data_IF_442024222178
#
_entry.id   IF_442024222178
#
_cell.length_a   1.000
_cell.length_b   1.000
_cell.length_c   1.000
_cell.angle_alpha   90.00
_cell.angle_beta   90.00
_cell.angle_gamma   90.00
#
_symmetry.space_group_name_H-M   'P 1'
#
loop_
_entity.id
_entity.type
_entity.pdbx_description
1 polymer ?
#
# COMPACT_ATOMS: atom_id res chain seq x y z
N UNK A 1 -41.29 0.51 -24.71
CA UNK A 1 -41.50 0.16 -23.39
C UNK A 1 -40.78 0.73 -22.44
N UNK A 2 -41.45 1.31 -21.75
CA UNK A 2 -40.79 2.35 -20.34
C UNK A 2 -39.90 1.43 -19.49
N UNK A 3 -38.71 1.63 -19.39
CA UNK A 3 -37.99 1.05 -18.51
C UNK A 3 -38.95 1.24 -17.11
N UNK A 4 -39.01 0.12 -16.51
CA UNK A 4 -39.01 0.54 -14.91
C UNK A 4 -38.22 0.25 -14.55
N UNK A 5 -37.71 1.16 -14.07
CA UNK A 5 -36.19 0.97 -12.99
C UNK A 5 -36.42 0.33 -11.85
N UNK A 6 -36.41 -0.99 -11.49
CA UNK A 6 -36.28 -1.71 -10.02
C UNK A 6 -36.34 -0.84 -8.86
N UNK A 7 -37.15 -1.21 -8.16
CA UNK A 7 -37.30 -0.45 -6.57
C UNK A 7 -35.54 0.02 -5.29
N UNK A 8 -35.49 0.62 -4.96
CA UNK A 8 -34.75 1.43 -4.81
C UNK A 8 -33.66 0.17 -3.57
N UNK A 9 -34.67 -0.57 -3.07
CA UNK A 9 -34.44 -1.28 -2.27
C UNK A 9 -33.91 -2.81 -2.51
N UNK A 10 -34.75 -2.99 -3.64
CA UNK A 10 -33.60 -4.23 -4.62
C UNK A 10 -32.24 -4.09 -4.69
N UNK A 11 -31.58 -2.69 -4.92
CA UNK A 11 -30.29 -2.51 -5.25
C UNK A 11 -29.09 -2.76 -3.71
N UNK A 12 -30.00 -2.16 -2.46
CA UNK A 12 -29.56 -2.71 -1.09
C UNK A 12 -29.13 -4.28 -1.17
N UNK A 13 -30.03 -4.94 -1.44
CA UNK A 13 -30.46 -6.31 -1.51
C UNK A 13 -29.35 -6.97 -2.39
N UNK A 14 -29.40 -6.46 -3.13
CA UNK A 14 -27.96 -6.64 -4.04
C UNK A 14 -26.77 -6.03 -4.11
N UNK A 15 -26.35 -5.87 -3.32
CA UNK A 15 -24.88 -5.01 -3.01
C UNK A 15 -23.95 -5.13 -1.71
N UNK A 16 -23.73 -6.16 -1.35
CA UNK A 16 -23.65 -6.73 -0.33
C UNK A 16 -22.02 -6.11 -0.22
N UNK A 17 -21.44 -5.28 -0.77
CA UNK A 17 -19.88 -5.01 -0.64
C UNK A 17 -20.16 -3.30 0.88
N UNK A 18 -19.79 -3.16 1.99
CA UNK A 18 -19.44 -1.88 2.54
C UNK A 18 -19.19 -0.83 2.02
N UNK A 19 -20.01 0.31 1.89
CA UNK A 19 -20.34 1.44 1.30
C UNK A 19 -20.54 2.74 2.56
N UNK A 20 -20.80 3.97 1.89
CA UNK A 20 -20.56 4.95 2.79
C UNK A 20 -19.56 5.25 3.57
N UNK A 21 -19.98 5.69 4.85
CA UNK A 21 -18.71 5.82 6.34
C UNK A 21 -18.25 4.51 6.72
N UNK A 22 -18.79 3.42 6.79
CA UNK A 22 -18.01 2.13 7.18
C UNK A 22 -17.16 1.61 5.34
N UNK A 23 -17.72 1.71 4.22
CA UNK A 23 -17.11 1.54 3.25
C UNK A 23 -15.53 2.16 2.98
N UNK A 24 -15.63 3.87 3.32
CA UNK A 24 -14.46 4.52 3.74
C UNK A 24 -13.62 4.12 4.93
N UNK A 25 -14.12 3.91 5.88
CA UNK A 25 -13.69 3.25 7.22
C UNK A 25 -12.86 1.86 7.13
N UNK A 26 -12.87 1.05 6.09
CA UNK A 26 -12.67 0.03 6.08
C UNK A 26 -11.56 0.16 4.54
N UNK A 27 -11.77 1.26 3.67
CA UNK A 27 -10.40 1.08 2.55
C UNK A 27 -9.29 2.08 3.37
N UNK A 28 -9.65 2.79 4.64
CA UNK A 28 -8.27 3.71 5.08
C UNK A 28 -7.46 2.14 5.91
N UNK A 29 -8.47 1.55 6.48
CA UNK A 29 -8.24 0.39 6.86
C UNK A 29 -6.94 -0.48 5.84
N UNK A 30 -7.57 -0.88 4.72
CA UNK A 30 -6.78 -1.64 3.69
C UNK A 30 -5.63 -0.86 3.36
N UNK A 31 -5.53 0.89 2.95
CA UNK A 31 -4.23 1.08 2.92
C UNK A 31 -3.33 1.48 4.32
N UNK A 32 -3.94 1.10 5.30
CA UNK A 32 -2.94 1.35 6.54
C UNK A 32 -2.38 -0.43 6.29
N UNK A 33 -2.97 -1.04 6.63
CA UNK A 33 -2.77 -2.57 6.30
C UNK A 33 -1.46 -2.32 4.56
N UNK A 34 -1.66 -2.02 4.12
CA UNK A 34 -0.43 -2.17 2.79
C UNK A 34 0.12 -1.09 2.96
N UNK A 35 0.42 -0.51 3.58
CA UNK A 35 1.36 0.69 4.06
C UNK A 35 2.08 -0.12 5.18
N UNK A 36 1.88 -0.81 6.27
CA UNK A 36 2.68 -1.41 6.92
C UNK A 36 3.25 -2.65 6.61
N UNK A 37 2.44 -3.20 5.94
CA UNK A 37 3.15 -4.65 4.81
C UNK A 37 4.72 -4.34 3.77
N UNK A 38 4.20 -2.64 3.74
CA UNK A 38 5.51 -2.51 2.38
C UNK A 38 6.75 -1.42 3.38
N UNK A 39 6.25 -1.34 4.47
CA UNK A 39 7.84 -1.14 5.56
C UNK A 39 7.71 -2.10 6.61
N UNK A 40 7.51 -3.15 6.22
CA UNK A 40 7.42 -4.59 6.86
C UNK A 40 6.72 -5.44 8.47
N UNK A 41 5.90 -3.93 8.60
CA UNK A 41 5.65 -4.27 10.31
C UNK A 41 4.13 -4.82 9.76
N UNK A 42 3.46 -5.41 11.10
CA UNK A 42 2.28 -5.80 11.27
C UNK A 42 1.55 -4.57 11.75
N UNK A 43 0.36 -4.68 10.88
CA UNK A 43 -0.97 -3.53 10.54
C UNK A 43 -1.66 -3.49 12.32
N UNK A 44 -1.32 -4.13 13.18
CA UNK A 44 -1.60 -4.13 14.27
C UNK A 44 -1.17 -3.27 15.07
N UNK A 45 -1.68 -2.15 16.25
CA UNK A 45 -0.48 -1.36 16.88
C UNK A 45 -0.77 -2.28 18.26
N UNK A 46 0.44 -2.06 19.24
CA UNK A 46 2.15 -1.49 18.58
C UNK A 46 2.78 -2.42 17.30
N UNK A 47 3.18 -1.48 16.30
CA UNK A 47 3.69 -1.72 14.70
C UNK A 47 4.67 -2.71 15.42
N UNK A 48 4.53 -4.06 15.27
CA UNK A 48 5.71 -5.28 15.70
C UNK A 48 6.42 -5.93 14.24
N UNK A 49 8.01 -6.57 14.69
CA UNK A 49 8.32 -7.05 12.82
C UNK A 49 7.35 -8.58 13.12
N UNK A 50 7.44 -8.96 11.83
CA UNK A 50 6.59 -9.90 11.04
C UNK A 50 7.47 -11.23 11.41
N UNK A 51 7.14 -11.85 12.73
CA UNK A 51 8.08 -13.03 12.92
C UNK A 51 8.12 -14.26 12.63
N UNK A 52 6.44 -14.75 11.86
CA UNK A 52 6.49 -15.71 10.82
C UNK A 52 5.52 -15.40 9.62
N UNK A 53 6.65 -15.51 8.88
CA UNK A 53 6.26 -15.17 7.50
C UNK A 53 5.89 -16.11 6.39
N UNK A 54 5.81 -17.36 6.72
CA UNK A 54 4.72 -18.47 6.22
C UNK A 54 3.49 -18.43 6.16
N UNK A 55 2.88 -18.03 8.43
CA UNK A 55 1.70 -17.95 8.45
C UNK A 55 0.61 -16.78 7.88
N UNK A 56 2.07 -15.51 7.43
CA UNK A 56 1.78 -14.42 6.88
C UNK A 56 1.52 -14.57 5.51
N UNK A 57 1.90 -14.84 4.33
CA UNK A 57 1.63 -15.70 3.39
C UNK A 57 0.75 -16.45 3.06
N UNK A 58 0.23 -17.55 4.14
CA UNK A 58 -0.91 -18.45 4.37
C UNK A 58 -2.48 -17.50 4.55
N UNK A 59 -2.14 -16.41 5.45
CA UNK A 59 -3.43 -15.43 5.54
C UNK A 59 -3.48 -14.64 4.19
N UNK A 60 -2.57 -14.07 3.75
CA UNK A 60 -2.63 -13.35 2.48
C UNK A 60 -2.93 -14.28 1.13
N UNK A 61 -2.56 -15.41 1.43
CA UNK A 61 -3.16 -16.48 0.32
C UNK A 61 -4.97 -16.86 0.76
N UNK A 62 -5.36 -17.08 1.49
CA UNK A 62 -6.08 -17.10 2.25
C UNK A 62 -7.43 -15.82 1.78
N UNK A 63 -6.67 -14.68 2.20
CA UNK A 63 -7.47 -13.63 2.04
C UNK A 63 -7.30 -13.30 -0.14
N UNK A 64 -6.78 -13.95 -0.62
CA UNK A 64 -6.76 -13.61 -1.92
C UNK A 64 -8.27 -14.50 -2.68
N UNK A 65 -8.21 -15.62 -2.13
CA UNK A 65 -9.57 -16.68 -1.94
C UNK A 65 -10.46 -16.58 -1.86
N UNK A 66 -10.45 -15.41 -0.56
CA UNK A 66 -11.82 -15.06 -0.39
C UNK A 66 -12.27 -13.59 -1.37
N UNK A 67 -11.47 -12.88 -1.23
CA UNK A 67 -11.45 -11.88 -2.41
C UNK A 67 -12.50 -12.51 -3.60
N UNK A 68 -11.66 -13.65 -4.22
CA UNK A 68 -11.91 -14.21 -5.60
C UNK A 68 -13.62 -14.56 -5.74
N UNK A 69 -14.05 -15.40 -4.12
CA UNK A 69 -15.46 -16.22 -3.86
C UNK A 69 -16.33 -14.77 -4.07
N UNK A 70 -15.81 -14.11 -3.16
CA UNK A 70 -16.76 -12.56 -2.85
C UNK A 70 -16.96 -11.98 -3.98
N UNK A 71 -16.24 -11.89 -4.59
CA UNK A 71 -16.50 -10.89 -5.99
C UNK A 71 -16.99 -11.75 -6.75
N UNK A 72 -16.70 -12.82 -7.18
CA UNK A 72 -17.92 -14.00 -8.09
C UNK A 72 -19.46 -13.47 -8.03
N UNK A 73 -19.68 -14.04 -6.16
CA UNK A 73 -20.88 -13.81 -5.51
C UNK A 73 -21.20 -12.65 -5.94
N UNK A 74 -20.85 -11.63 -5.82
CA UNK A 74 -21.55 -10.10 -5.86
C UNK A 74 -21.81 -9.76 -7.38
N UNK A 75 -20.63 -10.30 -8.10
CA UNK A 75 -21.12 -9.74 -9.54
C UNK A 75 -22.59 -10.67 -10.42
N UNK A 76 -22.81 -12.29 -9.78
CA UNK A 76 -23.56 -12.88 -10.47
C UNK A 76 -24.88 -12.46 -9.69
N UNK A 77 -24.97 -11.61 -8.45
CA UNK A 77 -25.98 -10.92 -7.70
C UNK A 77 -26.37 -9.81 -8.25
N UNK A 78 -25.51 -8.88 -8.46
CA UNK A 78 -25.51 -7.53 -9.38
C UNK A 78 -25.66 -7.42 -10.66
N UNK A 79 -25.90 -8.93 -11.37
CA UNK A 79 -26.06 -8.79 -12.94
C UNK A 79 -26.76 -7.91 -13.70
N UNK A 80 -27.86 -7.64 -13.06
CA UNK A 80 -29.02 -6.91 -13.27
C UNK A 80 -28.44 -5.25 -13.41
N UNK A 81 -27.72 -5.12 -12.40
CA UNK A 81 -27.27 -3.58 -12.52
C UNK A 81 -25.44 -3.08 -12.52
N UNK A 82 -25.06 -3.97 -14.08
CA UNK A 82 -24.05 -3.30 -14.98
C UNK A 82 -22.94 -2.49 -14.26
N UNK A 83 -23.53 -0.86 -13.71
CA UNK A 83 -23.33 0.06 -12.95
C UNK A 83 -22.12 -0.21 -11.41
N UNK A 84 -23.00 -1.34 -10.83
CA UNK A 84 -22.53 -2.25 -9.35
C UNK A 84 -21.53 -3.00 -9.77
N UNK A 85 -21.89 -4.19 -10.97
CA UNK A 85 -21.22 -5.00 -11.67
C UNK A 85 -19.69 -4.45 -11.60
N UNK A 86 -19.40 -3.34 -12.73
CA UNK A 86 -18.60 -2.28 -12.36
C UNK A 86 -17.52 -2.30 -11.48
N UNK A 87 -18.34 -1.53 -10.24
CA UNK A 87 -18.00 -0.73 -9.35
C UNK A 87 -17.18 -2.55 -8.40
N UNK A 88 -17.92 -3.30 -8.49
CA UNK A 88 -17.71 -4.90 -7.58
C UNK A 88 -16.28 -5.10 -8.41
N UNK A 89 -16.21 -5.54 -9.73
CA UNK A 89 -14.92 -5.81 -10.06
C UNK A 89 -13.99 -4.96 -10.22
N UNK A 90 -14.10 -3.41 -10.38
CA UNK A 90 -12.99 -2.32 -9.80
C UNK A 90 -12.53 -2.63 -8.59
N UNK A 91 -13.17 -2.91 -7.25
CA UNK A 91 -13.19 -3.50 -5.83
C UNK A 91 -12.06 -4.20 -5.67
N UNK A 92 -12.77 -5.14 -6.23
CA UNK A 92 -12.11 -6.98 -6.68
C UNK A 92 -10.43 -6.85 -6.93
N UNK A 93 -10.88 -6.03 -8.01
CA UNK A 93 -9.07 -6.01 -8.91
C UNK A 93 -8.04 -5.27 -7.93
N UNK A 94 -8.65 -4.04 -7.27
CA UNK A 94 -8.04 -3.21 -6.31
C UNK A 94 -7.01 -4.23 -4.90
N UNK A 95 -8.09 -5.25 -4.34
CA UNK A 95 -8.21 -6.01 -3.80
C UNK A 95 -7.02 -7.19 -3.79
N UNK A 96 -7.50 -7.51 -5.08
CA UNK A 96 -6.64 -8.66 -5.45
C UNK A 96 -4.97 -8.01 -6.04
N UNK A 97 -5.24 -6.65 -6.42
CA UNK A 97 -3.81 -6.24 -6.49
C UNK A 97 -2.58 -5.92 -5.39
N UNK A 98 -3.27 -5.52 -4.67
CA UNK A 98 -3.18 -5.21 -2.87
C UNK A 98 -2.33 -6.78 -2.94
N UNK A 99 -3.72 -7.89 -2.64
CA UNK A 99 -3.02 -8.52 -1.98
C UNK A 99 -1.47 -9.22 -2.43
N UNK A 100 -1.86 -9.31 -3.81
CA UNK A 100 -0.62 -9.74 -5.16
C UNK A 100 0.66 -8.96 -4.51
N UNK A 101 0.47 -7.82 -4.63
CA UNK A 101 2.23 -6.79 -3.73
C UNK A 101 2.42 -7.28 -2.58
N UNK A 102 1.25 -7.50 -1.86
CA UNK A 102 1.65 -7.89 0.11
C UNK A 102 2.40 -9.20 0.00
N UNK A 103 2.22 -9.92 -1.38
CA UNK A 103 2.14 -12.04 -1.14
C UNK A 103 3.69 -11.50 -1.46
N UNK A 104 4.01 -10.79 -2.52
CA UNK A 104 5.61 -10.50 -3.16
C UNK A 104 6.46 -9.56 -2.21
N UNK A 105 5.67 -8.50 -1.40
CA UNK A 105 6.54 -7.81 -0.15
C UNK A 105 6.93 -8.88 0.83
N UNK A 106 6.26 -9.36 1.28
CA UNK A 106 6.34 -10.69 2.18
C UNK A 106 7.39 -11.75 1.95
N UNK A 107 7.26 -12.14 0.78
CA UNK A 107 8.22 -13.27 0.15
C UNK A 107 9.36 -12.53 -0.12
N UNK A 108 9.84 -11.10 -0.36
CA UNK A 108 10.96 -10.98 -0.79
C UNK A 108 11.68 -10.43 0.71
N UNK A 109 11.21 -10.88 1.49
CA UNK A 109 11.55 -10.44 3.48
C UNK A 109 12.43 -11.77 3.90
N UNK A 110 12.73 -12.93 3.14
CA UNK A 110 13.11 -14.13 3.20
C UNK A 110 14.90 -14.36 2.67
N UNK A 111 15.57 -14.51 3.39
CA UNK A 111 16.00 -14.21 5.13
C UNK A 111 17.04 -13.25 4.56
N UNK A 112 17.72 -11.85 5.00
CA UNK A 112 18.73 -11.38 5.21
C UNK A 112 19.48 -11.79 6.92
N UNK A 113 18.70 -12.83 7.21
CA UNK A 113 19.05 -13.16 8.89
C UNK A 113 19.83 -14.26 9.09
N UNK A 114 19.73 -15.06 8.15
CA UNK A 114 19.93 -16.18 8.24
C UNK A 114 21.58 -16.70 7.92
N UNK A 115 22.19 -15.67 7.88
CA UNK A 115 23.53 -15.44 7.72
C UNK A 115 24.34 -14.69 8.74
N UNK A 116 24.13 -14.11 9.67
CA UNK A 116 24.85 -13.60 10.20
C UNK A 116 25.24 -14.41 12.03
N UNK A 117 24.60 -15.76 11.59
CA UNK A 117 24.65 -16.29 13.20
C UNK A 117 25.94 -17.68 12.96
N UNK A 118 26.73 -17.84 11.46
CA UNK A 118 27.75 -18.91 11.22
C UNK A 118 28.97 -18.22 11.06
N UNK A 119 30.03 -17.25 11.43
CA UNK A 119 31.16 -17.52 11.08
C UNK A 119 31.51 -16.56 12.78
N UNK A 120 31.63 -17.48 13.65
CA UNK A 120 32.46 -17.79 15.11
C UNK A 120 33.27 -18.91 14.58
N UNK A 121 34.46 -18.70 14.27
CA UNK A 121 35.46 -19.70 14.52
C UNK A 121 35.90 -19.93 15.70
N UNK A 122 36.34 -20.81 16.50
CA UNK A 122 37.23 -20.86 17.31
C UNK A 122 38.04 -22.17 17.21
N UNK A 123 38.66 -22.20 16.59
CA UNK A 123 39.63 -22.67 15.96
C UNK A 123 40.70 -22.29 15.63
N UNK A 124 41.12 -21.30 17.08
CA UNK A 124 41.92 -21.28 17.68
C UNK A 124 42.44 -22.28 18.70
N UNK A 125 43.32 -23.18 18.45
CA UNK A 125 43.98 -24.12 19.89
C UNK A 125 44.59 -23.14 20.42
N UNK A 126 44.57 -23.38 21.69
CA UNK A 126 45.68 -23.53 22.41
C UNK A 126 46.19 -25.05 23.30
N UNK A 127 47.47 -26.12 22.78
CA UNK A 127 48.54 -26.47 23.34
C UNK A 127 47.98 -26.87 24.78
N UNK A 128 47.33 -28.48 25.05
CA UNK A 128 47.87 -29.19 25.99
C UNK A 128 48.42 -28.42 27.52
N UNK A 129 47.43 -28.72 28.74
CA UNK A 129 47.77 -28.72 29.70
C UNK A 129 46.18 -29.15 30.86
N UNK A 130 46.65 -30.31 31.36
CA UNK A 130 45.40 -31.12 32.15
C UNK A 130 44.92 -30.26 33.52
N UNK A 131 44.21 -30.58 34.18
CA UNK A 131 43.90 -31.16 35.11
C UNK A 131 42.42 -31.36 34.80
N UNK A 132 41.84 -32.66 35.87
CA UNK A 132 40.28 -32.98 36.16
C UNK A 132 40.12 -32.70 37.70
N UNK A 133 39.00 -32.42 37.89
CA UNK A 133 37.89 -32.75 39.19
C UNK A 133 36.96 -32.57 38.75
N UNK A 134 36.20 -33.65 39.14
CA UNK A 134 35.08 -34.07 39.30
C UNK A 134 34.15 -33.99 40.54
N UNK A 135 33.32 -33.21 40.46
CA UNK A 135 32.03 -33.44 41.40
C UNK A 135 30.59 -32.54 41.31
N UNK A 136 28.90 -33.55 41.67
CA UNK A 136 28.51 -34.05 41.22
C UNK A 136 26.60 -33.10 40.94
N UNK A 137 26.22 -33.35 40.22
CA UNK A 137 24.43 -33.90 40.33
C UNK A 137 23.69 -32.83 40.97
N UNK A 138 22.99 -31.83 40.96
CA UNK A 138 21.56 -31.39 41.85
C UNK A 138 20.60 -31.23 40.78
N UNK A 139 19.50 -32.12 40.35
CA UNK A 139 18.37 -31.73 39.23
C UNK A 139 17.58 -30.57 40.28
N UNK A 140 16.97 -29.80 39.23
CA UNK A 140 15.68 -29.24 39.73
C UNK A 140 14.99 -28.75 37.91
N UNK A 141 14.18 -29.81 37.80
CA UNK A 141 13.03 -29.43 36.47
C UNK A 141 12.47 -28.40 36.95
N UNK A 142 12.74 -26.65 35.94
CA UNK A 142 11.85 -25.87 36.14
C UNK A 142 11.34 -25.44 34.56
N UNK A 143 10.08 -25.45 34.30
CA UNK A 143 8.93 -25.37 32.77
C UNK A 143 9.65 -24.29 32.50
N UNK A 144 10.13 -24.37 30.80
CA UNK A 144 10.34 -23.52 30.54
C UNK A 144 9.17 -22.25 29.60
N UNK A 145 8.52 -21.85 30.09
CA UNK A 145 7.71 -20.26 29.78
C UNK A 145 8.26 -19.30 29.40
N UNK A 146 8.30 -19.54 28.14
CA UNK A 146 8.74 -17.96 26.82
C UNK A 146 8.06 -17.31 27.02
N UNK A 147 8.59 -16.28 28.36
CA UNK A 147 8.34 -15.06 28.52
C UNK A 147 8.58 -13.86 27.86
N UNK A 148 7.83 -13.80 26.94
CA UNK A 148 8.63 -12.33 26.24
C UNK A 148 8.69 -11.19 27.17
N UNK A 149 9.48 -10.81 27.91
CA UNK A 149 9.47 -9.93 28.54
C UNK A 149 10.33 -8.28 28.08
N UNK A 150 9.44 -7.38 27.91
CA UNK A 150 9.25 -6.26 27.24
C UNK A 150 9.21 -5.30 28.31
N UNK A 151 10.43 -4.97 29.19
CA UNK A 151 10.25 -4.24 29.93
C UNK A 151 11.70 -3.26 29.45
N UNK A 152 11.37 -2.33 28.54
CA UNK A 152 12.33 -0.91 28.01
C UNK A 152 11.82 -0.07 28.83
N UNK A 153 12.81 0.46 29.50
CA UNK A 153 12.71 1.85 30.73
C UNK A 153 12.31 3.17 29.23
N UNK A 154 11.35 3.72 29.46
CA UNK A 154 11.19 4.90 29.36
C UNK A 154 12.37 6.16 29.79
N UNK A 155 13.57 6.06 29.16
CA UNK A 155 14.08 7.07 29.50
C UNK A 155 13.65 8.42 28.93
N UNK A 156 13.44 9.52 30.02
CA UNK A 156 13.52 10.75 29.87
C UNK A 156 14.74 11.24 28.83
N UNK A 157 13.87 12.00 27.48
CA UNK A 157 15.01 13.20 27.26
C UNK A 157 14.48 14.47 27.62
N UNK A 158 15.49 14.93 28.16
CA UNK A 158 15.41 16.25 28.60
C UNK A 158 16.65 17.20 27.64
N UNK A 159 15.94 18.19 27.12
CA UNK A 159 16.89 19.34 26.50
C UNK A 159 17.49 19.35 25.58
N UNK A 160 16.82 19.98 24.34
CA UNK A 160 18.07 20.44 22.84
C UNK A 160 17.78 21.92 23.11
N UNK A 161 18.97 22.59 22.84
CA UNK A 161 19.39 24.41 23.34
C UNK A 161 19.14 24.57 21.54
N UNK A 162 18.80 26.31 21.50
CA UNK A 162 18.55 26.83 20.40
C UNK A 162 20.02 27.20 20.06
N UNK A 163 20.25 27.00 18.91
CA UNK A 163 21.48 28.06 18.48
C UNK A 163 21.48 28.40 16.98
N UNK A 164 21.92 28.91 16.35
CA UNK A 164 22.20 30.45 16.15
C UNK A 164 22.88 30.66 14.97
N UNK A 165 21.94 32.28 14.78
CA UNK A 165 22.77 32.91 13.33
C UNK A 165 24.02 32.41 13.47
N UNK A 166 24.88 32.51 12.26
CA UNK A 166 26.31 33.31 11.70
C UNK A 166 26.57 33.59 10.36
N UNK A 167 25.90 34.68 9.95
CA UNK A 167 26.34 35.67 8.95
C UNK A 167 27.55 35.79 8.63
N UNK A 168 28.22 35.43 6.95
CA UNK A 168 29.59 35.68 6.51
C UNK A 168 29.29 35.08 5.14
N UNK A 169 29.88 35.96 4.31
CA UNK A 169 30.49 36.91 3.90
C UNK A 169 31.72 36.44 3.69
N UNK A 170 32.17 36.48 2.51
CA UNK A 170 33.09 36.71 1.21
C UNK A 170 33.28 36.59 -0.04
N UNK A 171 33.45 37.67 -1.12
CA UNK A 171 33.71 38.13 -2.05
C UNK A 171 35.62 37.00 -1.97
N UNK A 172 35.81 36.68 -3.44
CA UNK A 172 37.29 36.68 -3.98
C UNK A 172 37.20 36.29 -4.88
N UNK A 173 38.09 37.21 -5.78
CA UNK A 173 38.25 36.91 -7.19
C UNK A 173 39.00 35.65 -7.50
N UNK A 174 38.72 35.06 -8.65
CA UNK A 174 39.34 34.07 -9.57
C UNK A 174 39.96 34.80 -10.71
N UNK A 175 41.06 34.93 -10.70
CA UNK A 175 41.98 35.86 -11.62
C UNK A 175 42.33 34.31 -12.80
N UNK A 176 42.65 34.49 -14.15
CA UNK A 176 42.43 33.93 -14.86
C UNK A 176 44.43 33.65 -14.92
N UNK A 177 44.38 32.76 -15.08
CA UNK A 177 45.73 32.16 -15.19
C UNK A 177 46.02 30.81 -16.02
N UNK A 178 46.27 31.72 -17.52
CA UNK A 178 46.34 30.55 -18.67
C UNK A 178 47.66 29.77 -18.52
N UNK A 179 47.72 28.73 -17.67
CA UNK A 179 48.72 27.87 -17.58
C UNK A 179 48.50 26.33 -18.59
N UNK A 180 48.82 26.11 -19.55
CA UNK A 180 48.78 24.79 -20.55
C UNK A 180 49.30 24.06 -19.44
N UNK A 181 48.80 23.46 -18.44
CA UNK A 181 49.54 21.90 -18.03
C UNK A 181 49.40 21.20 -18.97
N UNK A 182 50.79 20.04 -19.46
CA UNK A 182 50.93 19.01 -20.18
C UNK A 182 50.53 18.06 -19.32
N UNK A 183 48.96 17.60 -19.49
CA UNK A 183 48.24 16.96 -18.69
C UNK A 183 48.77 15.33 -19.13
N UNK A 184 49.29 14.61 -17.56
CA UNK A 184 49.65 13.46 -17.47
C UNK A 184 48.95 12.63 -18.13
N UNK A 185 49.53 11.54 -19.21
CA UNK A 185 48.33 10.54 -19.91
C UNK A 185 47.95 9.54 -19.21
N UNK A 186 47.74 9.28 -18.05
CA UNK A 186 47.49 8.15 -16.89
C UNK A 186 46.41 8.71 -16.25
N UNK A 187 45.84 10.39 -16.47
CA UNK A 187 44.44 10.90 -15.87
C UNK A 187 43.64 10.33 -16.89
N UNK A 188 43.90 10.15 -18.05
CA UNK A 188 42.67 9.96 -19.16
C UNK A 188 42.13 8.42 -18.79
N UNK A 189 43.07 7.39 -18.36
CA UNK A 189 42.95 5.68 -18.23
C UNK A 189 41.86 6.01 -17.40
N UNK A 190 42.02 6.73 -16.04
CA UNK A 190 41.02 6.88 -14.53
C UNK A 190 39.78 6.76 -15.50
N UNK A 191 39.76 8.41 -15.63
CA UNK A 191 38.63 8.45 -16.31
C UNK A 191 37.84 7.86 -17.24
N UNK A 192 38.43 6.90 -17.94
CA UNK A 192 38.02 6.06 -19.08
C UNK A 192 37.34 4.69 -18.33
N UNK A 193 38.21 4.44 -17.07
CA UNK A 193 37.34 3.37 -16.49
C UNK A 193 36.34 4.13 -15.54
N UNK A 194 36.33 4.96 -15.09
CA UNK A 194 35.42 6.01 -13.97
C UNK A 194 34.11 5.33 -15.77
N UNK A 195 34.44 6.37 -16.59
CA UNK A 195 33.43 5.65 -17.69
C UNK A 195 32.76 5.01 -18.09
N UNK A 196 33.45 4.03 -17.98
CA UNK A 196 33.22 2.35 -18.47
C UNK A 196 32.50 1.33 -17.16
N UNK A 197 32.92 1.97 -15.78
CA UNK A 197 31.81 1.86 -14.72
C UNK A 197 30.41 2.13 -14.77
N UNK A 198 30.55 3.58 -15.05
CA UNK A 198 29.61 4.49 -15.38
C UNK A 198 28.65 3.90 -16.35
N UNK A 199 28.62 3.12 -17.18
CA UNK A 199 28.22 2.93 -18.70
C UNK A 199 27.63 1.37 -18.39
N UNK A 200 27.96 0.73 -16.74
CA UNK A 200 27.46 -0.71 -17.03
C UNK A 200 26.08 -0.97 -17.48
N UNK A 201 26.26 -2.02 -18.35
CA UNK A 201 24.68 -2.57 -18.61
C UNK A 201 23.17 -2.24 -18.02
N UNK A 202 22.85 -0.74 -18.52
CA UNK A 202 22.00 -0.30 -17.58
C UNK A 202 20.72 -1.11 -17.45
N UNK A 203 20.23 -1.96 -16.17
CA UNK A 203 18.92 -2.40 -15.21
C UNK A 203 17.74 -2.73 -16.30
N UNK A 204 17.95 -4.09 -17.44
CA UNK A 204 17.09 -4.47 -17.78
C UNK A 204 16.05 -4.75 -17.50
N UNK A 205 15.93 -5.15 -15.95
CA UNK A 205 14.94 -5.52 -15.10
C UNK A 205 14.15 -4.63 -14.63
N UNK A 206 14.69 -3.15 -14.35
CA UNK A 206 13.89 -2.09 -13.92
C UNK A 206 12.35 -1.55 -14.98
N UNK A 207 13.20 -1.71 -15.55
CA UNK A 207 12.06 -1.00 -17.19
C UNK A 207 11.02 -1.86 -16.94
N UNK A 208 11.05 -3.40 -17.29
CA UNK A 208 9.84 -4.38 -17.10
C UNK A 208 9.17 -4.15 -16.21
N UNK A 209 9.47 -3.95 -15.14
CA UNK A 209 8.88 -3.52 -13.80
C UNK A 209 8.08 -2.44 -14.07
N UNK A 210 8.30 -1.15 -14.65
CA UNK A 210 7.99 0.10 -14.75
C UNK A 210 6.73 0.07 -15.66
N UNK A 211 6.95 -1.17 -16.45
CA UNK A 211 5.90 -1.11 -17.93
C UNK A 211 4.72 -1.65 -17.29
N UNK A 212 5.14 -2.96 -16.08
CA UNK A 212 4.45 -3.65 -15.63
C UNK A 212 3.52 -2.80 -14.43
N UNK A 213 3.98 -2.38 -13.69
CA UNK A 213 3.55 -1.15 -13.21
C UNK A 213 2.32 -0.15 -13.42
N UNK A 214 2.62 0.41 -14.97
CA UNK A 214 1.95 1.47 -15.68
C UNK A 214 0.70 0.78 -16.13
N UNK A 215 0.53 -0.32 -16.62
CA UNK A 215 -0.12 -1.11 -16.97
C UNK A 215 -1.14 -1.19 -15.82
N UNK A 216 -0.90 -1.99 -15.03
CA UNK A 216 -1.89 -2.08 -13.26
C UNK A 216 -2.81 -0.82 -13.34
N UNK A 217 -1.74 0.37 -13.51
CA UNK A 217 -2.21 1.75 -12.66
C UNK A 217 -3.05 2.49 -13.82
N UNK A 218 -2.87 2.10 -15.12
CA UNK A 218 -3.43 2.20 -16.01
C UNK A 218 -5.06 1.65 -16.31
N UNK A 219 -5.25 0.53 -16.28
CA UNK A 219 -6.16 -0.15 -16.29
C UNK A 219 -7.09 -0.03 -14.67
N UNK A 220 -5.94 0.35 -13.29
CA UNK A 220 -6.78 0.57 -12.40
C UNK A 220 -7.29 1.89 -12.36
N UNK A 221 -6.99 2.94 -13.37
CA UNK A 221 -7.21 4.40 -13.61
C UNK A 221 -8.45 4.22 -14.45
N UNK A 222 -8.63 3.32 -15.12
CA UNK A 222 -9.57 3.04 -16.23
C UNK A 222 -11.03 2.63 -15.59
N UNK A 223 -11.27 1.72 -14.49
CA UNK A 223 -11.97 1.05 -13.95
C UNK A 223 -12.79 1.51 -13.36
N UNK A 224 -12.18 2.61 -12.46
CA UNK A 224 -12.03 4.12 -11.57
C UNK A 224 -13.15 5.05 -12.22
N UNK A 225 -12.87 5.30 -13.01
CA UNK A 225 -13.41 6.37 -14.27
C UNK A 225 -14.01 5.62 -14.77
N UNK A 226 -14.61 4.25 -15.36
CA UNK A 226 -15.67 3.98 -15.90
C UNK A 226 -16.83 3.96 -14.57
N UNK A 227 -16.54 3.36 -13.25
CA UNK A 227 -17.05 3.24 -12.63
C UNK A 227 -17.79 4.22 -11.85
N UNK A 228 -17.27 5.52 -11.55
CA UNK A 228 -17.23 6.99 -10.81
C UNK A 228 -18.45 7.73 -12.12
N UNK A 229 -18.05 7.40 -13.72
CA UNK A 229 -18.59 8.18 -14.35
C UNK A 229 -20.44 7.64 -14.52
N UNK A 230 -20.30 6.33 -14.47
CA UNK A 230 -21.51 5.45 -14.29
C UNK A 230 -21.97 5.72 -12.68
N UNK A 231 -22.05 5.58 -11.50
CA UNK A 231 -21.77 5.91 -10.42
C UNK A 231 -23.01 7.47 -10.03
N UNK A 232 -22.17 8.68 -10.72
CA UNK A 232 -22.47 10.15 -10.52
C UNK A 232 -23.80 10.22 -12.30
N UNK A 233 -23.89 9.15 -12.73
CA UNK A 233 -25.23 9.20 -14.01
C UNK A 233 -26.19 8.68 -12.73
N UNK A 234 -26.26 7.36 -12.29
CA UNK A 234 -27.01 7.21 -11.57
C UNK A 234 -27.67 7.86 -10.18
N UNK A 235 -27.06 8.60 -9.73
CA UNK A 235 -26.70 9.33 -8.57
C UNK A 235 -27.92 10.82 -9.00
N UNK A 236 -27.40 11.05 -10.35
CA UNK A 236 -28.51 12.33 -11.00
C UNK A 236 -29.33 12.04 -11.74
N UNK A 237 -29.72 10.54 -11.99
CA UNK A 237 -30.63 10.44 -12.36
C UNK A 237 -31.92 9.53 -11.10
N UNK A 238 -31.15 8.86 -10.11
CA UNK A 238 -32.37 7.88 -9.11
C UNK A 238 -31.93 8.79 -7.90
N UNK A 239 -30.97 9.93 -7.40
CA UNK A 239 -31.31 10.24 -6.14
C UNK A 239 -32.54 11.64 -6.01
N UNK A 240 -32.44 11.41 -4.50
CA UNK A 240 -33.95 12.23 -4.09
C UNK A 240 -33.41 13.53 -4.18
N UNK A 241 -34.09 14.39 -4.09
CA UNK A 241 -34.03 16.02 -4.52
C UNK A 241 -32.90 16.19 -3.15
N UNK A 242 -32.99 16.18 -2.02
CA UNK A 242 -31.86 16.05 -1.04
C UNK A 242 -30.57 15.44 -1.61
N UNK A 243 -30.80 14.83 -1.45
CA UNK A 243 -29.42 13.77 -1.79
C UNK A 243 -28.46 13.88 -2.61
N UNK A 244 -29.65 14.71 -4.36
CA UNK A 244 -28.54 15.34 -5.69
C UNK A 244 -28.03 17.04 -5.29
N UNK A 245 -27.99 17.57 -4.25
CA UNK A 245 -26.64 18.55 -4.01
C UNK A 245 -25.37 17.65 -3.32
N UNK A 246 -25.90 16.82 -2.42
CA UNK A 246 -24.46 16.07 -2.10
C UNK A 246 -23.85 15.36 -3.13
N UNK A 247 -24.98 14.65 -4.09
CA UNK A 247 -24.36 13.73 -4.67
C UNK A 247 -24.07 14.38 -6.16
N UNK A 248 -24.12 15.92 -6.03
CA UNK A 248 -23.28 16.86 -7.01
C UNK A 248 -22.20 17.25 -6.67
N UNK A 249 -22.04 17.50 -5.47
CA UNK A 249 -20.76 17.89 -4.70
C UNK A 249 -19.65 17.24 -4.47
N UNK A 250 -20.15 15.99 -4.72
CA UNK A 250 -19.09 14.90 -5.06
C UNK A 250 -18.82 14.42 -6.05
N UNK A 251 -19.43 14.48 -7.02
CA UNK A 251 -19.50 14.36 -8.31
C UNK A 251 -18.46 15.13 -9.04
N UNK A 252 -18.18 16.53 -8.47
CA UNK A 252 -17.60 17.69 -8.86
C UNK A 252 -16.50 17.24 -8.37
N UNK A 253 -15.99 16.54 -6.94
CA UNK A 253 -14.91 16.62 -6.25
C UNK A 253 -14.33 15.41 -6.61
N UNK A 254 -15.43 14.71 -7.35
CA UNK A 254 -14.57 12.89 -7.80
C UNK A 254 -13.86 13.59 -9.30
N UNK A 255 -14.77 14.36 -9.92
CA UNK A 255 -14.18 14.78 -11.17
C UNK A 255 -13.27 15.48 -11.15
N UNK A 256 -12.69 16.43 -10.34
CA UNK A 256 -11.43 17.12 -9.58
C UNK A 256 -10.40 15.95 -9.48
N UNK A 257 -10.40 14.36 -8.74
CA UNK A 257 -9.81 14.33 -8.63
C UNK A 257 -9.41 12.99 -9.73
N UNK A 258 -10.28 12.87 -10.51
CA UNK A 258 -10.27 11.99 -11.98
C UNK A 258 -9.23 13.03 -12.87
N UNK A 259 -9.80 14.31 -13.15
CA UNK A 259 -8.75 14.86 -14.13
C UNK A 259 -7.63 14.88 -13.19
N UNK A 260 -7.01 15.55 -11.95
CA UNK A 260 -5.96 14.95 -11.20
C UNK A 260 -5.54 13.75 -11.49
N UNK A 261 -5.65 12.74 -11.47
CA UNK A 261 -5.35 11.82 -11.66
C UNK A 261 -4.64 11.28 -13.48
N UNK A 262 -5.78 11.92 -14.03
CA UNK A 262 -5.23 11.83 -15.39
C UNK A 262 -4.05 12.52 -15.69
N UNK A 263 -3.77 13.51 -15.28
CA UNK A 263 -3.34 14.76 -15.34
C UNK A 263 -1.73 14.01 -14.84
N UNK A 264 -1.68 13.60 -13.69
CA UNK A 264 -0.34 12.85 -12.80
C UNK A 264 0.10 11.20 -14.07
N UNK A 265 -1.34 10.33 -14.41
CA UNK A 265 -0.72 9.55 -15.63
C UNK A 265 -0.18 10.30 -16.54
N UNK A 266 -0.69 11.11 -17.30
CA UNK A 266 -0.03 11.48 -18.67
C UNK A 266 1.34 12.32 -18.18
N UNK A 267 1.49 13.00 -17.11
CA UNK A 267 3.07 13.38 -16.67
C UNK A 267 4.04 12.30 -16.85
N UNK A 268 3.54 10.91 -15.96
CA UNK A 268 4.38 10.08 -16.09
C UNK A 268 4.74 9.10 -17.01
N UNK A 269 3.81 9.33 -18.21
CA UNK A 269 4.35 8.90 -19.69
C UNK A 269 4.88 9.71 -20.24
N UNK A 270 4.55 11.35 -20.15
CA UNK A 270 5.54 12.48 -20.94
C UNK A 270 7.34 12.40 -20.27
N UNK A 271 7.22 12.09 -19.47
CA UNK A 271 8.65 11.98 -18.37
C UNK A 271 9.21 10.15 -18.47
N UNK A 272 8.59 9.11 -18.85
CA UNK A 272 9.15 7.87 -18.87
C UNK A 272 10.53 7.64 -19.17
N UNK A 273 10.95 8.82 -20.05
CA UNK A 273 12.13 9.09 -20.92
C UNK A 273 13.32 10.26 -20.64
N UNK A 274 12.69 10.93 -19.91
CA UNK A 274 13.74 12.01 -19.26
C UNK A 274 13.90 11.44 -18.10
N UNK A 275 15.23 11.51 -17.83
CA UNK A 275 15.69 11.53 -16.61
C UNK A 275 14.96 12.42 -15.67
N UNK A 276 14.23 12.17 -14.57
CA UNK A 276 13.86 12.63 -13.78
C UNK A 276 14.73 12.97 -12.38
N UNK A 277 14.57 14.66 -12.24
CA UNK A 277 15.23 14.83 -10.96
C UNK A 277 15.27 13.94 -10.03
N UNK A 278 16.11 13.50 -9.18
CA UNK A 278 15.65 12.49 -8.26
C UNK A 278 14.69 13.35 -6.68
N UNK A 279 14.86 14.43 -6.71
CA UNK A 279 13.88 14.96 -5.84
C UNK A 279 12.41 15.15 -6.23
N UNK A 280 11.81 15.00 -6.83
CA UNK A 280 10.79 15.09 -7.85
C UNK A 280 9.83 13.98 -7.79
N UNK A 281 10.40 13.18 -7.82
CA UNK A 281 9.84 11.42 -7.80
C UNK A 281 8.75 11.16 -6.73
N UNK A 282 9.11 11.63 -5.11
CA UNK A 282 8.76 11.18 -3.93
C UNK A 282 7.48 12.17 -3.97
N UNK A 283 7.29 13.64 -4.50
CA UNK A 283 5.94 13.95 -4.67
C UNK A 283 5.24 13.84 -5.31
N UNK A 284 5.40 13.43 -6.74
CA UNK A 284 4.60 12.70 -7.74
C UNK A 284 3.90 11.57 -7.52
N UNK A 285 4.80 10.53 -6.61
CA UNK A 285 4.09 9.46 -6.10
C UNK A 285 2.99 9.66 -5.15
N UNK A 286 3.11 10.60 -4.01
CA UNK A 286 2.44 10.90 -2.82
C UNK A 286 1.30 11.44 -3.56
N UNK A 287 1.18 12.46 -4.49
CA UNK A 287 0.39 13.18 -5.18
C UNK A 287 -0.60 11.92 -5.91
N UNK A 288 -0.18 11.24 -6.91
CA UNK A 288 -0.86 9.91 -7.82
C UNK A 288 -1.49 9.37 -6.78
N UNK A 289 -1.12 8.84 -5.05
CA UNK A 289 -1.55 8.23 -4.10
C UNK A 289 -2.84 8.67 -3.99
N UNK A 290 -1.88 10.14 -3.46
CA UNK A 290 -3.32 10.65 -2.61
C UNK A 290 -4.45 11.41 -3.40
N UNK A 291 -4.84 11.19 -4.83
CA UNK A 291 -5.92 11.54 -5.61
C UNK A 291 -6.45 9.94 -6.04
N UNK A 292 -5.82 8.83 -5.94
CA UNK A 292 -6.15 7.26 -5.99
C UNK A 292 -7.14 7.31 -4.53
N UNK A 293 -6.18 7.64 -3.79
CA UNK A 293 -7.06 7.39 -2.47
C UNK A 293 -8.77 8.57 -2.05
N UNK A 294 -8.10 9.74 -2.43
CA UNK A 294 -9.32 10.37 -2.91
C UNK A 294 -10.73 9.93 -3.33
N UNK A 295 -10.46 9.71 -4.65
CA UNK A 295 -11.56 8.92 -5.51
C UNK A 295 -11.79 7.34 -4.88
N UNK A 296 -10.80 6.89 -4.39
CA UNK A 296 -11.72 5.40 -3.58
C UNK A 296 -12.93 6.24 -2.07
N UNK A 297 -12.34 7.10 -1.63
CA UNK A 297 -13.05 7.85 -0.65
C UNK A 297 -14.36 8.25 -1.10
N UNK A 298 -14.15 9.10 -2.71
CA UNK A 298 -15.51 9.76 -3.20
C UNK A 298 -16.54 8.68 -3.65
N UNK A 299 -15.86 7.16 -4.09
CA UNK A 299 -16.74 6.34 -4.34
C UNK A 299 -17.87 5.46 -3.63
N UNK A 300 -17.20 5.13 -2.60
CA UNK A 300 -17.82 4.82 -1.08
C UNK A 300 -18.84 6.44 -0.58
N UNK A 301 -19.12 7.21 -0.75
CA UNK A 301 -19.84 8.15 -0.28
C UNK A 301 -21.00 8.32 -0.97
N UNK A 302 -20.55 8.68 -2.68
CA UNK A 302 -21.41 8.60 -3.61
C UNK A 302 -22.72 7.44 -3.50
N UNK A 303 -21.65 6.06 -3.48
CA UNK A 303 -22.56 5.15 -2.92
C UNK A 303 -23.53 5.06 -1.82
N UNK A 304 -23.17 5.76 -1.04
CA UNK A 304 -23.82 5.70 0.14
C UNK A 304 -25.14 6.52 0.26
N UNK A 305 -25.00 7.83 -0.83
CA UNK A 305 -25.93 8.42 -1.45
C UNK A 305 -26.51 8.40 -2.30
N UNK A 306 -26.40 7.28 -3.29
CA UNK A 306 -27.63 6.67 -3.97
C UNK A 306 -28.24 5.77 -3.35
N UNK A 307 -27.62 5.11 -2.20
CA UNK A 307 -28.42 3.74 -1.41
C UNK A 307 -29.13 4.43 -0.28
N UNK A 308 -28.91 5.97 -0.38
CA UNK A 308 -30.01 6.68 0.78
C UNK A 308 -29.29 6.34 2.03
N UNK A 309 -28.26 5.58 2.36
CA UNK A 309 -26.94 5.43 3.60
C UNK A 309 -26.07 5.78 3.46
N UNK A 310 -25.79 7.19 4.19
CA UNK A 310 -24.69 7.75 4.61
C UNK A 310 -23.43 7.09 5.11
N UNK A 311 -24.15 6.71 6.41
CA UNK A 311 -23.49 5.95 7.28
C UNK A 311 -22.61 4.11 7.04
N UNK A 312 -23.35 4.03 5.74
CA UNK A 312 -23.24 2.60 5.25
C UNK A 312 -23.68 1.18 5.68
N UNK A 313 -24.78 1.37 7.30
CA UNK A 313 -25.29 0.41 7.65
C UNK A 313 -26.06 0.14 7.40
N UNK A 314 -26.66 -1.46 6.57
CA UNK A 314 -27.66 -2.08 5.92
C UNK A 314 -29.59 -1.68 7.21
N UNK A 315 -30.18 -1.26 6.34
CA UNK A 315 -31.66 -0.74 7.32
C UNK A 315 -31.81 -1.73 7.98
N UNK A 316 -32.56 -1.48 9.57
CA UNK A 316 -33.03 -2.60 9.99
C UNK A 316 -33.57 -3.65 9.65
N UNK A 317 -34.60 -3.53 8.33
CA UNK A 317 -35.96 -4.60 7.73
C UNK A 317 -34.96 -5.43 6.89
N UNK A 318 -33.68 -5.43 7.05
CA UNK A 318 -32.93 -6.54 5.54
C UNK A 318 -32.96 -7.63 6.63
N UNK A 319 -32.90 -8.78 5.86
CA UNK A 319 -32.88 -10.70 6.52
C UNK A 319 -31.64 -10.62 7.04
N UNK A 320 -31.80 -11.67 8.29
CA UNK A 320 -30.47 -11.81 9.03
C UNK A 320 -29.29 -12.67 8.61
N UNK A 321 -30.00 -13.13 7.15
CA UNK A 321 -28.91 -13.75 6.52
C UNK A 321 -28.30 -12.99 5.33
N UNK A 322 -28.45 -11.59 4.94
CA UNK A 322 -27.76 -10.58 4.01
C UNK A 322 -27.28 -10.04 5.58
N UNK A 323 -27.45 -9.31 6.43
CA UNK A 323 -26.91 -8.74 7.25
C UNK A 323 -25.40 -9.45 7.37
N UNK A 324 -25.79 -10.89 7.86
CA UNK A 324 -24.47 -11.70 8.27
C UNK A 324 -23.36 -11.88 6.95
N UNK A 325 -24.15 -11.86 5.73
CA UNK A 325 -22.88 -11.65 4.66
C UNK A 325 -22.18 -10.55 4.75
N UNK A 326 -22.58 -9.40 5.08
CA UNK A 326 -22.07 -8.38 4.72
C UNK A 326 -21.18 -8.25 6.04
N UNK A 327 -21.46 -8.61 6.90
CA UNK A 327 -20.39 -8.52 8.09
C UNK A 327 -19.18 -9.33 8.24
N UNK A 328 -19.51 -10.23 7.18
CA UNK A 328 -18.29 -11.36 7.07
C UNK A 328 -17.62 -11.09 5.89
N UNK A 329 -18.46 -10.31 4.72
CA UNK A 329 -17.58 -9.49 3.71
C UNK A 329 -16.79 -8.67 4.04
N UNK A 330 -17.02 -8.08 5.46
CA UNK A 330 -16.32 -7.07 5.80
C UNK A 330 -15.15 -6.95 6.73
N UNK A 331 -15.31 -8.37 7.62
CA UNK A 331 -14.21 -9.09 8.38
C UNK A 331 -13.21 -9.99 7.72
N UNK A 332 -13.77 -10.67 6.41
CA UNK A 332 -12.64 -11.53 5.82
C UNK A 332 -12.04 -10.53 4.91
N UNK A 333 -12.39 -9.36 4.36
CA UNK A 333 -11.75 -8.15 4.18
C UNK A 333 -10.65 -7.83 4.59
N UNK A 334 -10.84 -7.78 6.21
CA UNK A 334 -9.87 -7.36 7.00
C UNK A 334 -9.10 -8.56 7.92
N UNK A 335 -9.14 -9.40 6.91
CA UNK A 335 -7.98 -11.10 7.61
C UNK A 335 -6.56 -10.73 7.57
N UNK A 336 -6.32 -9.45 6.96
CA UNK A 336 -4.82 -9.43 6.67
C UNK A 336 -4.50 -8.62 8.15
N UNK A 337 -5.03 -8.45 8.44
CA UNK A 337 -5.10 -7.32 10.41
C UNK A 337 -4.13 -7.92 10.99
N UNK A 338 -5.10 -9.49 10.96
CA UNK A 338 -4.13 -10.54 12.02
C UNK A 338 -3.62 -11.60 12.01
N UNK A 339 -2.67 -11.17 10.59
CA UNK A 339 -2.04 -12.09 10.04
C UNK A 339 -0.54 -11.97 10.50
N UNK A 340 -0.07 -10.79 11.22
CA UNK A 340 0.84 -10.34 11.99
C UNK A 340 1.58 -10.19 13.48
#
# INVERSE_FOLDING_TARGET
MARQTPPILSMQEAYLVPYGAIGFASDIATLYMVTCLLFGRAPLCPARTICNTDLAKFLIGLWIFFIFVLNEYNVEKCWQHWELVLINVSNGLMGLFVAVVGFFTVSSWHPLIKGEAQEDDPESQPVLGAVWLSTPEEETAVSDERTCDSIGEYGAMADMPSSGLSRLGSSSMQGESNRTSNVSPHMSEVTRELNSMANGPAQSGDQKVKVVFLAVLGVRIGAVLIGSISLARLAVLEGKESSKKICLIFGILGGLTIVGTLFTFVCELCYLGKGTDPGLKPLRYLLVSLFALLLMFFTDWILGCVLDSLSGVPIADIDMEELSRYWVYLAVTKLPMFAF
#
